data_IF_427872734104
#
_entry.id   IF_427872734104
#
_cell.length_a   1.000
_cell.length_b   1.000
_cell.length_c   1.000
_cell.angle_alpha   90.00
_cell.angle_beta   90.00
_cell.angle_gamma   90.00
#
_symmetry.space_group_name_H-M   'P 1'
#
loop_
_entity.id
_entity.type
_entity.pdbx_description
1 polymer ?
#
# COMPACT_ATOMS: atom_id res chain seq x y z
N UNK A 1 -63.80 -5.56 -39.87
CA UNK A 1 -64.06 -4.23 -37.72
C UNK A 1 -62.27 -3.79 -38.27
N UNK A 2 -62.16 -1.83 -38.77
CA UNK A 2 -61.13 -1.56 -38.53
C UNK A 2 -60.86 -0.95 -37.05
N UNK A 3 -60.46 -1.60 -36.16
CA UNK A 3 -59.65 -1.29 -34.95
C UNK A 3 -59.03 0.07 -35.08
N UNK A 4 -59.71 1.35 -34.63
CA UNK A 4 -58.61 2.70 -34.85
C UNK A 4 -58.03 2.83 -33.51
N UNK A 5 -56.54 2.65 -33.39
CA UNK A 5 -55.38 3.03 -32.75
C UNK A 5 -55.61 4.34 -32.46
N UNK A 6 -55.76 4.79 -31.40
CA UNK A 6 -55.94 6.31 -30.89
C UNK A 6 -54.49 6.14 -30.52
N UNK A 7 -53.62 6.87 -31.47
CA UNK A 7 -52.69 7.81 -30.83
C UNK A 7 -52.80 8.87 -29.64
N UNK A 8 -52.27 8.64 -28.28
CA UNK A 8 -52.25 9.20 -27.42
C UNK A 8 -50.90 10.33 -27.54
N UNK A 9 -51.17 11.59 -28.28
CA UNK A 9 -50.08 12.33 -28.42
C UNK A 9 -49.47 13.07 -26.65
N UNK A 10 -48.31 13.09 -26.94
CA UNK A 10 -47.95 13.24 -24.67
C UNK A 10 -48.23 15.14 -25.45
N UNK A 11 -48.12 15.52 -24.41
CA UNK A 11 -48.32 17.12 -24.68
C UNK A 11 -46.76 17.76 -24.05
N UNK A 12 -46.66 18.81 -24.42
CA UNK A 12 -45.29 19.62 -24.37
C UNK A 12 -45.42 20.15 -22.70
N UNK A 13 -46.10 20.02 -21.84
CA UNK A 13 -46.59 20.39 -20.33
C UNK A 13 -45.89 19.17 -19.88
N UNK A 14 -46.32 18.11 -20.30
CA UNK A 14 -46.24 16.84 -19.48
C UNK A 14 -45.04 16.12 -20.01
N UNK A 15 -44.37 16.97 -20.64
CA UNK A 15 -42.72 16.51 -20.92
C UNK A 15 -42.18 17.23 -20.11
N UNK A 16 -42.01 18.86 -19.99
CA UNK A 16 -41.89 19.87 -19.03
C UNK A 16 -41.61 19.24 -17.29
N UNK A 17 -42.91 18.52 -17.19
CA UNK A 17 -43.06 18.37 -15.70
C UNK A 17 -41.92 17.33 -15.05
N UNK A 18 -42.13 16.28 -16.24
CA UNK A 18 -40.82 14.98 -16.00
C UNK A 18 -39.64 15.64 -16.03
N UNK A 19 -38.90 16.82 -16.92
CA UNK A 19 -37.89 16.14 -16.91
C UNK A 19 -37.51 17.71 -15.25
N UNK A 20 -38.48 18.63 -15.36
CA UNK A 20 -38.19 19.25 -13.91
C UNK A 20 -38.09 18.31 -12.45
N UNK A 21 -38.81 16.79 -12.26
CA UNK A 21 -39.20 16.17 -11.30
C UNK A 21 -37.98 15.43 -11.30
N UNK A 22 -37.14 15.37 -12.79
CA UNK A 22 -36.21 14.28 -12.44
C UNK A 22 -34.53 15.59 -12.44
N UNK A 23 -35.06 16.96 -13.11
CA UNK A 23 -33.57 17.80 -12.35
C UNK A 23 -33.70 18.28 -10.94
N UNK A 24 -35.10 18.08 -10.50
CA UNK A 24 -34.90 18.06 -8.46
C UNK A 24 -34.53 17.14 -7.55
N UNK A 25 -35.23 15.95 -8.47
CA UNK A 25 -34.02 14.84 -7.80
C UNK A 25 -32.61 14.71 -7.96
N UNK A 26 -32.45 14.47 -9.18
CA UNK A 26 -30.90 14.89 -9.69
C UNK A 26 -30.30 15.66 -8.63
N UNK A 27 -30.44 17.14 -8.61
CA UNK A 27 -30.07 17.96 -8.04
C UNK A 27 -30.10 17.31 -6.28
N UNK A 28 -30.86 17.10 -5.63
CA UNK A 28 -30.89 16.24 -4.38
C UNK A 28 -29.91 15.24 -4.46
N UNK A 29 -29.43 14.32 -4.92
CA UNK A 29 -29.00 13.11 -4.96
C UNK A 29 -27.19 13.36 -5.36
N UNK A 30 -26.82 14.70 -5.80
CA UNK A 30 -25.66 14.84 -6.23
C UNK A 30 -24.46 14.75 -4.79
N UNK A 31 -24.68 15.43 -3.68
CA UNK A 31 -24.08 15.81 -2.74
C UNK A 31 -23.94 14.59 -1.85
N UNK A 32 -25.11 14.08 -2.10
CA UNK A 32 -25.12 12.50 -0.78
C UNK A 32 -24.04 11.80 -1.08
N UNK A 33 -24.17 11.62 -2.54
CA UNK A 33 -23.23 10.73 -3.19
C UNK A 33 -21.74 10.92 -3.37
N UNK A 34 -21.29 12.17 -3.16
CA UNK A 34 -20.25 12.18 -2.83
C UNK A 34 -19.59 11.85 -1.44
N UNK A 35 -20.52 12.11 -0.89
CA UNK A 35 -20.31 11.75 1.05
C UNK A 35 -19.84 10.41 0.77
N UNK A 36 -20.97 9.22 0.65
CA UNK A 36 -21.13 8.32 0.37
C UNK A 36 -20.21 7.70 0.13
N UNK A 37 -19.42 7.75 -1.20
CA UNK A 37 -18.23 7.89 -1.96
C UNK A 37 -16.90 7.51 -0.87
N UNK A 38 -16.83 8.74 -0.61
CA UNK A 38 -15.42 9.43 0.42
C UNK A 38 -15.65 7.90 1.16
N UNK A 39 -16.62 8.11 2.81
CA UNK A 39 -17.11 7.25 3.27
C UNK A 39 -16.63 5.42 2.88
N UNK A 40 -17.16 5.44 1.56
CA UNK A 40 -17.04 3.62 1.27
C UNK A 40 -15.23 3.39 0.86
N UNK A 41 -14.53 4.78 0.33
CA UNK A 41 -13.20 4.63 0.05
C UNK A 41 -12.55 4.82 1.16
N UNK A 42 -12.74 5.17 2.28
CA UNK A 42 -12.42 5.32 3.69
C UNK A 42 -12.35 4.08 4.42
N UNK A 43 -13.59 3.19 4.38
CA UNK A 43 -13.80 2.05 4.71
C UNK A 43 -12.69 1.08 4.21
N UNK A 44 -12.90 1.28 2.46
CA UNK A 44 -11.72 0.24 1.99
C UNK A 44 -10.45 0.67 2.57
N UNK A 45 -10.01 1.77 2.37
CA UNK A 45 -8.26 1.70 2.81
C UNK A 45 -8.39 1.25 4.08
N UNK A 46 -9.01 1.78 5.62
CA UNK A 46 -9.17 0.65 6.54
C UNK A 46 -8.85 -0.54 6.38
N UNK A 47 -9.81 -1.39 5.42
CA UNK A 47 -9.78 -2.75 5.14
C UNK A 47 -8.38 -2.86 4.56
N UNK A 48 -7.64 -2.51 3.75
CA UNK A 48 -6.20 -2.72 2.82
C UNK A 48 -5.60 -2.32 4.07
N UNK A 49 -5.23 -1.55 4.62
CA UNK A 49 -4.74 -1.17 5.48
C UNK A 49 -4.20 -2.78 6.89
N UNK A 50 -5.50 -2.85 7.25
CA UNK A 50 -5.93 -4.45 8.10
C UNK A 50 -5.34 -5.57 7.34
N UNK A 51 -5.38 -5.79 5.98
CA UNK A 51 -4.77 -6.60 5.31
C UNK A 51 -3.16 -6.58 5.46
N UNK A 52 -2.71 -5.64 4.94
CA UNK A 52 -1.25 -5.44 4.70
C UNK A 52 -0.43 -5.82 6.19
N UNK A 53 -1.39 -5.27 7.23
CA UNK A 53 -0.74 -5.46 8.65
C UNK A 53 -0.61 -6.92 9.49
N UNK A 54 -1.88 -7.66 8.62
CA UNK A 54 -2.02 -9.16 8.87
C UNK A 54 -0.65 -9.85 7.70
N UNK A 55 -0.51 -9.55 6.88
CA UNK A 55 0.22 -10.27 5.36
C UNK A 55 1.75 -10.26 6.54
N UNK A 56 1.98 -8.78 7.36
CA UNK A 56 3.33 -8.37 7.51
C UNK A 56 3.38 -8.97 8.61
N UNK A 57 2.62 -9.73 9.91
CA UNK A 57 2.26 -10.51 11.03
C UNK A 57 2.75 -11.85 10.20
N UNK A 58 1.78 -12.60 9.14
CA UNK A 58 2.05 -13.83 8.72
C UNK A 58 4.07 -14.06 7.79
N UNK A 59 4.38 -12.51 7.61
CA UNK A 59 5.35 -13.20 7.44
C UNK A 59 6.79 -13.06 8.47
N UNK A 60 6.59 -12.42 9.17
CA UNK A 60 7.13 -11.98 10.53
C UNK A 60 6.88 -13.50 11.04
N UNK A 61 5.66 -14.24 11.56
CA UNK A 61 5.76 -15.37 11.88
C UNK A 61 6.13 -16.91 11.27
N UNK A 62 6.98 -16.43 10.22
CA UNK A 62 7.71 -17.27 9.55
C UNK A 62 9.29 -16.60 9.00
N UNK A 63 9.55 -15.48 9.84
CA UNK A 63 11.11 -14.93 9.72
C UNK A 63 11.50 -14.65 11.17
N UNK A 64 11.10 -15.11 11.81
CA UNK A 64 11.78 -15.11 13.81
C UNK A 64 11.38 -13.76 13.70
N UNK A 65 10.09 -13.30 14.36
CA UNK A 65 9.32 -12.11 14.71
C UNK A 65 9.76 -11.00 13.55
N UNK A 66 10.69 -10.90 12.39
CA UNK A 66 11.29 -9.70 12.12
C UNK A 66 10.30 -9.64 10.97
N UNK A 67 10.22 -8.29 10.46
CA UNK A 67 9.38 -7.64 8.93
C UNK A 67 10.65 -7.78 7.76
N UNK A 68 9.47 -7.20 6.48
CA UNK A 68 10.97 -7.88 5.91
C UNK A 68 12.00 -6.94 5.38
N UNK A 69 11.65 -5.70 5.93
CA UNK A 69 12.67 -4.64 6.11
C UNK A 69 14.12 -5.22 7.02
N UNK A 70 14.28 -6.21 7.65
CA UNK A 70 14.68 -6.71 8.67
C UNK A 70 15.37 -8.09 8.07
N UNK A 71 14.88 -8.62 7.19
CA UNK A 71 15.59 -10.02 6.53
C UNK A 71 15.76 -9.83 4.89
N UNK A 72 16.88 -10.35 4.83
CA UNK A 72 17.74 -10.43 3.44
C UNK A 72 16.41 -10.72 2.35
N UNK A 73 16.23 -10.35 1.36
CA UNK A 73 15.50 -10.68 0.42
C UNK A 73 16.33 -12.09 -0.54
N UNK A 74 15.30 -12.97 -0.51
CA UNK A 74 16.08 -14.50 -0.77
C UNK A 74 16.46 -14.70 -2.36
N UNK A 75 15.92 -13.37 -3.01
CA UNK A 75 16.69 -13.66 -4.68
C UNK A 75 17.72 -12.71 -4.62
N UNK A 76 17.76 -11.71 -4.03
CA UNK A 76 18.69 -10.64 -4.10
C UNK A 76 19.87 -10.44 -3.00
N UNK A 77 19.98 -10.65 -1.72
CA UNK A 77 20.19 -10.78 -0.68
C UNK A 77 20.49 -9.79 -0.16
N UNK A 78 20.24 -8.30 -0.75
CA UNK A 78 19.88 -7.15 0.65
C UNK A 78 18.48 -7.14 1.04
N UNK A 79 18.50 -6.10 2.09
CA UNK A 79 17.69 -5.86 2.70
C UNK A 79 16.62 -4.86 1.91
N UNK A 80 15.52 -4.67 2.11
CA UNK A 80 14.51 -3.43 1.48
C UNK A 80 14.76 -2.21 2.04
N UNK A 81 14.77 -1.38 1.35
CA UNK A 81 15.32 0.30 1.02
C UNK A 81 13.96 1.24 1.62
N UNK A 82 12.84 0.59 0.99
CA UNK A 82 11.77 1.27 0.39
C UNK A 82 10.17 0.65 0.82
N UNK A 83 9.41 1.15 1.08
CA UNK A 83 8.19 0.45 1.15
C UNK A 83 7.73 -0.63 0.29
N UNK A 84 8.07 -0.50 -1.02
CA UNK A 84 7.63 -0.90 -2.32
C UNK A 84 8.29 -2.60 -1.87
N UNK A 85 9.63 -2.19 -1.37
CA UNK A 85 10.57 -3.49 -1.66
C UNK A 85 10.34 -4.42 -0.84
N UNK A 86 10.22 -3.37 0.34
CA UNK A 86 8.82 -4.74 2.28
C UNK A 86 8.04 -5.48 1.69
N UNK A 87 7.21 -4.34 1.24
CA UNK A 87 5.61 -5.60 0.88
C UNK A 87 6.03 -6.22 -0.68
N UNK A 88 6.50 -6.17 -1.95
CA UNK A 88 7.01 -6.77 -2.63
C UNK A 88 7.65 -8.04 -1.78
N UNK A 89 8.66 -8.31 -0.82
CA UNK A 89 8.90 -9.63 -0.54
C UNK A 89 7.59 -10.05 -0.06
N UNK A 90 6.13 -9.53 0.16
CA UNK A 90 5.24 -10.63 0.53
C UNK A 90 5.09 -11.52 -0.27
N UNK A 91 5.15 -11.10 -1.67
CA UNK A 91 4.47 -11.94 -2.92
C UNK A 91 5.70 -12.84 -3.19
N UNK A 92 6.95 -12.47 -3.08
CA UNK A 92 7.83 -13.66 -3.24
C UNK A 92 8.39 -14.65 -1.72
N UNK A 93 7.51 -14.58 -0.99
CA UNK A 93 7.28 -15.54 0.21
C UNK A 93 5.84 -16.46 0.13
N UNK A 94 5.57 -16.05 -0.45
CA UNK A 94 3.93 -16.64 -0.60
C UNK A 94 2.95 -15.89 0.08
N UNK A 95 3.15 -15.10 0.85
CA UNK A 95 2.14 -14.23 2.03
C UNK A 95 0.87 -13.63 1.56
N UNK A 96 1.41 -12.44 -0.15
CA UNK A 96 0.37 -11.89 -0.44
C UNK A 96 -0.21 -12.59 -1.79
N UNK A 97 -0.89 -12.25 -2.46
CA UNK A 97 -1.22 -12.67 -3.47
C UNK A 97 -2.22 -11.85 -4.94
N UNK A 98 -2.39 -10.96 -3.93
CA UNK A 98 -3.01 -9.83 -4.57
C UNK A 98 -2.88 -8.39 -4.18
N UNK A 99 -1.94 -7.54 -4.84
CA UNK A 99 -1.68 -5.88 -4.67
C UNK A 99 -2.15 -5.39 -4.49
N UNK A 100 -4.01 -5.31 -5.09
CA UNK A 100 -4.79 -4.37 -4.43
C UNK A 100 -5.06 -3.75 -3.47
N UNK A 101 -4.65 -4.37 -2.57
CA UNK A 101 -4.61 -4.12 -0.72
C UNK A 101 -3.45 -3.20 -1.10
N UNK A 102 -2.40 -2.79 -1.56
CA UNK A 102 -1.34 -1.57 -1.55
C UNK A 102 -1.88 -0.43 -2.27
N UNK A 103 -3.12 -0.51 -2.81
CA UNK A 103 -3.44 0.68 -3.56
C UNK A 103 -4.52 0.96 -2.65
N UNK A 104 -4.80 2.91 -3.08
CA UNK A 104 -5.50 3.77 -2.62
C UNK A 104 -6.13 4.66 -3.60
N UNK A 105 -7.78 4.54 -3.34
CA UNK A 105 -8.49 5.55 -4.38
C UNK A 105 -8.20 6.58 -4.49
N UNK A 106 -7.75 7.22 -6.10
CA UNK A 106 -7.46 8.14 -6.34
C UNK A 106 -5.99 8.21 -6.29
N UNK A 107 -5.09 7.68 -7.08
CA UNK A 107 -3.55 7.53 -7.11
C UNK A 107 -3.06 6.58 -7.26
N UNK A 108 -2.62 5.61 -6.85
CA UNK A 108 -2.25 4.25 -6.07
C UNK A 108 -3.15 3.31 -6.48
N UNK A 109 -2.74 2.89 -7.83
CA UNK A 109 -3.71 2.05 -8.48
C UNK A 109 -3.52 0.73 -9.32
N UNK A 110 -3.09 -0.29 -8.39
CA UNK A 110 -2.32 -1.39 -8.73
C UNK A 110 -3.07 -1.80 -9.70
N UNK A 111 -2.62 -2.41 -11.05
CA UNK A 111 -2.90 -3.13 -11.80
C UNK A 111 -3.76 -4.44 -11.96
N UNK A 112 -3.18 -5.07 -10.88
CA UNK A 112 -3.24 -7.13 -10.69
C UNK A 112 -2.22 -7.94 -11.64
N UNK A 113 -1.38 -7.26 -11.98
CA UNK A 113 -0.61 -7.80 -12.74
C UNK A 113 0.69 -7.91 -12.06
N UNK A 114 1.12 -8.89 -10.95
CA UNK A 114 1.78 -9.43 -10.06
C UNK A 114 3.27 -10.12 -10.79
N UNK A 115 3.31 -10.32 -12.31
CA UNK A 115 4.43 -10.69 -12.61
C UNK A 115 4.43 -12.38 -12.47
N UNK A 116 5.48 -13.20 -12.05
CA UNK A 116 5.71 -14.39 -11.89
C UNK A 116 6.72 -15.27 -11.12
N UNK A 117 6.44 -16.38 -10.45
CA UNK A 117 6.99 -16.34 -9.57
C UNK A 117 8.66 -16.81 -9.97
N UNK A 118 9.90 -17.28 -9.09
CA UNK A 118 9.69 -16.46 -7.90
C UNK A 118 9.78 -14.78 -7.20
N UNK A 119 9.77 -14.22 -8.91
CA UNK A 119 10.33 -12.75 -9.00
C UNK A 119 9.31 -12.22 -8.69
N UNK A 120 8.14 -12.01 -9.38
CA UNK A 120 7.15 -10.92 -9.14
C UNK A 120 7.55 -9.57 -9.31
N UNK A 121 7.90 -9.73 -10.42
CA UNK A 121 9.04 -8.20 -11.16
C UNK A 121 7.85 -7.21 -11.15
N UNK A 122 6.74 -7.52 -11.67
CA UNK A 122 5.54 -6.35 -11.49
C UNK A 122 5.21 -6.47 -9.95
N UNK A 123 4.72 -6.70 -9.29
CA UNK A 123 4.34 -6.56 -7.82
C UNK A 123 4.56 -5.40 -7.20
N UNK A 124 3.68 -4.71 -7.02
CA UNK A 124 3.46 -3.19 -6.14
C UNK A 124 4.78 -2.75 -6.31
N UNK A 125 4.89 -1.87 -7.65
CA UNK A 125 5.55 -1.34 -8.91
C UNK A 125 5.69 0.71 -7.87
N UNK A 126 6.56 1.46 -8.75
CA UNK A 126 6.37 2.61 -8.32
C UNK A 126 5.18 3.12 -9.33
N UNK A 127 3.96 4.37 -7.78
CA UNK A 127 3.33 4.71 -8.32
C UNK A 127 1.63 3.60 -8.31
N UNK A 128 2.39 2.21 -7.47
CA UNK A 128 0.58 1.55 -6.79
C UNK A 128 0.89 1.36 -5.63
N UNK A 129 1.76 1.63 -4.62
CA UNK A 129 2.19 1.07 -3.53
C UNK A 129 1.61 2.57 -2.53
N UNK A 130 0.62 2.76 -1.83
CA UNK A 130 -0.16 4.01 -0.73
C UNK A 130 1.19 3.96 -0.01
N UNK A 131 1.15 3.03 0.60
CA UNK A 131 1.31 2.87 2.21
C UNK A 131 2.77 3.02 2.71
N UNK A 132 3.10 3.63 3.54
CA UNK A 132 4.67 3.57 4.05
C UNK A 132 4.62 2.99 5.92
N UNK A 133 5.48 2.76 6.09
CA UNK A 133 5.93 1.93 6.72
C UNK A 133 7.29 2.11 7.95
N UNK A 134 6.97 2.25 9.27
CA UNK A 134 7.74 2.24 10.41
C UNK A 134 9.07 1.19 10.29
N UNK A 135 10.27 1.16 10.03
CA UNK A 135 11.12 0.46 9.93
C UNK A 135 11.64 0.13 11.02
N UNK A 136 12.31 -0.94 10.94
CA UNK A 136 13.24 -1.60 12.29
C UNK A 136 12.40 -2.20 13.70
N UNK A 137 10.69 -2.16 13.40
CA UNK A 137 9.91 -3.35 14.05
C UNK A 137 10.08 -4.77 13.79
N UNK A 138 9.18 -4.90 15.05
CA UNK A 138 9.01 -6.40 14.37
C UNK A 138 7.44 -7.15 15.47
N UNK A 139 7.26 -8.26 15.79
CA UNK A 139 5.66 -9.11 15.85
C UNK A 139 6.03 -8.60 17.38
N UNK A 140 6.80 -8.66 18.08
CA UNK A 140 7.40 -8.30 19.60
C UNK A 140 7.05 -6.86 20.17
N UNK A 141 7.43 -5.59 19.15
CA UNK A 141 7.48 -4.28 19.47
C UNK A 141 6.02 -3.84 20.26
N UNK A 142 6.19 -2.74 20.59
CA UNK A 142 4.93 -2.51 21.25
C UNK A 142 3.99 -2.63 20.84
N UNK A 143 2.17 -2.95 21.01
CA UNK A 143 1.39 -2.97 20.00
C UNK A 143 0.82 -2.22 19.69
N UNK A 144 0.47 -0.69 20.36
CA UNK A 144 0.65 0.87 19.86
C UNK A 144 1.09 1.19 18.99
N UNK A 145 2.31 1.06 18.51
CA UNK A 145 3.04 1.38 17.74
C UNK A 145 2.83 1.58 16.23
N UNK A 146 2.28 2.79 15.80
CA UNK A 146 2.43 2.71 14.50
C UNK A 146 3.12 2.20 13.34
N UNK A 147 2.74 1.13 12.55
CA UNK A 147 3.11 -0.11 11.55
C UNK A 147 3.26 0.53 10.36
N UNK A 148 1.78 0.89 9.79
CA UNK A 148 1.45 1.00 8.25
C UNK A 148 0.89 2.23 8.30
N UNK A 149 1.32 2.68 7.50
CA UNK A 149 0.46 4.28 7.80
C UNK A 149 0.28 5.01 6.25
N UNK A 150 -0.75 5.67 5.81
CA UNK A 150 -0.95 6.39 3.95
C UNK A 150 0.23 7.24 4.45
N UNK A 151 1.07 7.34 3.08
CA UNK A 151 2.19 7.99 2.45
C UNK A 151 2.01 9.18 3.02
N UNK A 152 3.09 9.76 3.74
CA UNK A 152 3.40 10.90 4.12
C UNK A 152 3.90 12.43 3.40
N UNK A 153 3.84 13.30 3.96
CA UNK A 153 4.50 14.53 2.95
C UNK A 153 6.05 14.20 3.06
N UNK A 154 5.99 14.37 4.52
CA UNK A 154 7.45 14.26 4.92
C UNK A 154 7.94 13.32 5.98
N UNK A 155 8.98 12.26 5.34
CA UNK A 155 9.20 11.30 6.10
C UNK A 155 10.03 11.96 7.89
N UNK A 156 9.87 12.67 7.82
CA UNK A 156 10.10 12.59 9.42
C UNK A 156 9.33 11.82 10.81
N UNK A 157 10.27 11.85 11.58
CA UNK A 157 9.65 11.56 13.13
C UNK A 157 8.95 12.32 14.14
N UNK A 158 7.80 12.62 13.81
CA UNK A 158 6.63 12.03 13.89
C UNK A 158 6.53 12.61 12.33
N UNK A 159 6.43 11.76 11.59
CA UNK A 159 5.57 11.78 10.08
C UNK A 159 4.61 12.91 9.78
N UNK A 160 4.85 13.65 8.93
CA UNK A 160 3.93 14.79 8.50
C UNK A 160 2.91 14.49 6.91
N UNK A 161 1.42 15.09 6.99
CA UNK A 161 1.03 14.86 6.12
C UNK A 161 0.02 16.50 5.52
N UNK A 162 0.46 16.79 4.47
CA UNK A 162 -0.44 17.84 3.52
C UNK A 162 -2.08 18.51 3.92
N UNK A 163 -2.37 19.02 4.63
CA UNK A 163 -3.47 19.40 4.87
C UNK A 163 -4.01 20.64 4.22
N UNK A 164 -3.40 21.36 3.27
CA UNK A 164 -3.56 22.23 2.33
C UNK A 164 -4.18 22.18 1.16
N UNK A 165 -3.90 20.57 0.97
CA UNK A 165 -4.78 20.33 -0.66
C UNK A 165 -5.79 19.04 -0.05
N UNK A 166 -6.67 19.28 0.33
CA UNK A 166 -7.65 17.90 0.37
C UNK A 166 -8.56 17.65 -0.97
N UNK A 167 -7.93 16.57 -1.16
CA UNK A 167 -8.64 15.44 -2.39
C UNK A 167 -7.58 15.95 -3.37
N UNK A 168 -6.64 16.15 -3.43
CA UNK A 168 -5.49 16.29 -4.56
C UNK A 168 -4.56 14.93 -4.65
N UNK A 169 -4.78 14.13 -5.67
CA UNK A 169 -3.42 13.17 -5.66
C UNK A 169 -2.02 13.63 -5.75
N UNK A 170 -1.87 13.52 -4.59
CA UNK A 170 -0.01 13.80 -4.36
C UNK A 170 0.42 13.24 -3.30
N UNK A 171 1.81 12.72 -3.22
CA UNK A 171 2.52 12.58 -1.60
C UNK A 171 1.99 13.56 -0.48
N UNK A 172 1.43 12.22 0.44
CA UNK A 172 0.85 13.02 1.94
C UNK A 172 -1.05 13.11 1.53
N UNK A 173 -1.23 12.79 0.48
CA UNK A 173 -2.67 13.06 0.43
C UNK A 173 -3.27 12.37 -1.08
N UNK A 174 -4.07 11.60 -0.23
CA UNK A 174 -4.76 10.81 -1.46
C UNK A 174 -6.24 11.01 -0.95
N UNK A 175 -6.92 11.44 -0.05
CA UNK A 175 -8.68 11.72 0.44
C UNK A 175 -8.95 12.81 0.17
N UNK A 176 -10.30 13.13 0.24
CA UNK A 176 -11.33 14.56 0.11
C UNK A 176 -10.95 14.73 1.55
N UNK A 177 -10.75 15.95 2.16
CA UNK A 177 -10.76 15.84 3.64
C UNK A 177 -9.77 16.13 4.17
N UNK A 178 -9.69 16.21 5.92
CA UNK A 178 -8.37 16.26 6.82
C UNK A 178 -8.09 15.01 7.61
N UNK A 179 -8.49 13.93 6.87
CA UNK A 179 -8.34 12.16 7.88
C UNK A 179 -7.18 11.84 6.67
N UNK A 180 -6.48 10.80 7.36
CA UNK A 180 -5.60 9.37 7.13
C UNK A 180 -6.17 8.05 7.77
N UNK A 181 -5.39 7.51 7.59
CA UNK A 181 -5.53 5.72 7.65
C UNK A 181 -4.16 5.70 8.76
N UNK A 182 -4.47 5.02 9.96
CA UNK A 182 -2.90 4.40 10.66
C UNK A 182 -3.49 3.23 10.83
N UNK A 183 -2.69 2.36 11.00
CA UNK A 183 -2.57 0.87 11.32
C UNK A 183 -1.18 0.71 12.29
N UNK A 184 -1.74 0.21 13.19
CA UNK A 184 -1.06 -0.04 14.69
C UNK A 184 -0.66 -1.63 14.45
N UNK A 185 0.73 -2.15 14.99
CA UNK A 185 1.06 -3.54 15.50
C UNK A 185 -0.05 -4.35 15.97
N UNK A 186 -0.57 -3.90 17.24
CA UNK A 186 -2.04 -4.40 17.32
C UNK A 186 -3.03 -4.70 16.42
N UNK A 187 -2.88 -4.75 15.11
CA UNK A 187 -3.75 -4.73 14.79
C UNK A 187 -4.92 -4.06 14.60
N UNK A 188 -5.06 -2.81 15.16
CA UNK A 188 -5.83 -1.54 14.94
C UNK A 188 -5.40 -0.51 14.13
N UNK A 189 -6.92 -0.44 13.37
CA UNK A 189 -6.49 0.68 12.32
C UNK A 189 -7.19 1.44 12.07
N UNK A 190 -7.18 2.93 12.43
CA UNK A 190 -8.28 4.05 12.58
C UNK A 190 -8.27 5.53 11.40
N UNK A 191 -9.18 5.76 11.69
CA UNK A 191 -8.87 7.07 10.67
C UNK A 191 -8.53 8.01 11.43
N UNK A 192 -7.75 9.09 11.52
CA UNK A 192 -7.01 9.79 12.31
C UNK A 192 -7.61 11.50 11.43
N UNK A 193 -8.13 12.28 12.27
CA UNK A 193 -8.05 13.74 12.19
C UNK A 193 -7.05 14.58 12.03
N UNK A 194 -6.34 15.27 11.19
CA UNK A 194 -4.97 15.67 10.99
C UNK A 194 -5.44 17.38 11.50
N UNK A 195 -4.51 17.87 12.07
CA UNK A 195 -4.89 19.15 13.24
C UNK A 195 -3.86 20.02 12.46
N UNK A 196 -4.56 21.35 12.60
CA UNK A 196 -3.78 22.50 11.32
C UNK A 196 -3.66 22.42 9.85
N UNK A 197 -3.38 23.46 9.05
CA UNK A 197 -3.26 23.33 7.69
C UNK A 197 -1.90 23.33 7.30
N UNK A 198 -1.79 22.94 6.12
CA UNK A 198 -0.32 22.59 5.18
C UNK A 198 0.24 21.22 6.10
N UNK A 199 1.48 21.58 6.50
CA UNK A 199 2.07 20.27 6.96
C UNK A 199 1.44 19.86 8.72
N UNK A 200 0.75 19.46 8.12
CA UNK A 200 0.00 18.50 10.23
C UNK A 200 0.02 17.16 10.33
N UNK A 201 0.31 16.79 11.45
CA UNK A 201 0.64 15.72 12.39
C UNK A 201 -0.86 15.32 12.94
N UNK A 202 -0.73 14.13 13.41
CA UNK A 202 -1.95 13.85 14.23
C UNK A 202 -2.01 14.29 15.43
N UNK A 203 -3.07 14.18 16.18
CA UNK A 203 -3.53 14.99 16.92
C UNK A 203 -3.18 14.84 18.55
N UNK A 204 -2.65 15.05 19.35
CA UNK A 204 -2.06 14.85 20.70
C UNK A 204 -2.87 14.62 21.41
N UNK A 205 -2.07 13.34 21.53
CA UNK A 205 -2.93 12.50 22.95
C UNK A 205 -3.28 13.15 24.32
N UNK A 206 -3.47 12.14 25.30
CA UNK A 206 -3.48 12.67 26.78
C UNK A 206 -2.38 12.21 27.20
N UNK A 207 -1.41 13.77 27.32
CA UNK A 207 0.00 13.73 28.02
C UNK A 207 0.83 14.71 26.93
N UNK A 208 0.38 15.14 25.94
CA UNK A 208 0.31 16.25 24.99
C UNK A 208 1.68 15.94 24.30
N UNK A 209 1.56 14.91 23.63
CA UNK A 209 2.41 14.04 22.54
C UNK A 209 1.51 13.39 21.42
N UNK A 210 1.59 13.49 20.75
CA UNK A 210 1.29 12.75 19.49
C UNK A 210 1.60 11.25 19.41
N UNK A 211 0.76 10.63 18.59
CA UNK A 211 0.78 9.49 18.74
C UNK A 211 2.26 8.07 18.51
N UNK A 212 2.79 9.11 17.62
CA UNK A 212 3.66 8.14 16.90
C UNK A 212 4.65 8.35 17.87
N UNK A 213 4.90 10.12 18.56
CA UNK A 213 6.14 9.90 19.72
C UNK A 213 5.93 10.14 20.87
N UNK A 214 4.13 9.12 21.30
CA UNK A 214 3.95 8.46 22.48
C UNK A 214 4.27 7.22 22.19
N UNK A 215 4.11 6.49 21.36
CA UNK A 215 4.40 5.16 20.92
C UNK A 215 5.98 4.32 20.52
N UNK A 216 6.66 5.67 20.52
CA UNK A 216 7.63 5.35 20.53
C UNK A 216 8.96 5.42 21.95
N UNK A 217 8.00 5.77 22.95
CA UNK A 217 8.67 6.65 23.92
C UNK A 217 9.44 8.16 23.62
N UNK A 218 9.04 8.88 22.86
CA UNK A 218 10.16 9.82 22.14
C UNK A 218 11.04 9.46 21.23
N UNK A 219 11.05 8.48 21.07
CA UNK A 219 12.97 7.88 20.30
C UNK A 219 12.20 8.50 18.94
N UNK A 220 12.78 8.34 17.93
CA UNK A 220 12.80 8.60 16.67
C UNK A 220 12.94 7.37 15.91
N UNK A 221 11.97 7.02 15.12
CA UNK A 221 11.94 6.07 14.10
C UNK A 221 12.24 6.12 12.85
N UNK A 222 12.77 5.10 11.80
CA UNK A 222 13.04 5.34 10.36
C UNK A 222 11.34 4.98 9.63
N UNK A 223 11.40 5.63 8.47
CA UNK A 223 10.40 5.80 7.43
C UNK A 223 10.54 4.74 6.31
N UNK A 224 9.80 3.96 6.13
CA UNK A 224 9.73 3.52 4.35
C UNK A 224 9.04 4.35 3.85
N UNK A 225 9.23 4.75 2.80
CA UNK A 225 8.78 5.88 1.90
C UNK A 225 8.47 4.66 0.99
N UNK A 226 6.88 4.91 0.00
CA UNK A 226 6.85 4.54 -1.26
C UNK A 226 6.90 4.98 -2.38
N UNK A 227 7.43 4.44 -3.33
CA UNK A 227 7.96 5.11 -4.51
C UNK A 227 6.69 5.37 -5.45
N UNK A 228 7.16 7.07 -5.89
CA UNK A 228 6.05 7.46 -6.79
C UNK A 228 6.38 7.15 -8.58
N UNK A 229 7.52 7.07 -8.63
CA UNK A 229 8.12 7.15 -10.28
C UNK A 229 9.03 6.29 -10.74
N UNK A 230 9.24 5.57 -11.52
CA UNK A 230 10.25 4.43 -11.53
C UNK A 230 11.40 5.30 -12.21
N UNK A 231 11.73 6.45 -11.75
CA UNK A 231 13.31 7.45 -12.17
C UNK A 231 13.29 8.65 -10.70
N UNK A 232 13.58 8.09 -9.16
CA UNK A 232 14.21 8.70 -8.24
C UNK A 232 14.90 8.16 -7.09
N UNK A 233 15.48 7.27 -7.32
CA UNK A 233 16.62 6.52 -6.39
C UNK A 233 17.77 7.13 -6.03
N UNK A 234 17.29 8.72 -4.94
CA UNK A 234 18.08 9.08 -4.44
C UNK A 234 17.17 9.84 -3.25
N UNK A 235 17.23 9.43 -2.24
CA UNK A 235 16.96 9.53 -0.60
C UNK A 235 17.96 11.08 -0.77
N UNK A 236 17.19 12.27 -1.12
CA UNK A 236 18.01 13.15 -0.52
C UNK A 236 17.65 13.00 1.50
N UNK A 237 18.83 13.13 2.00
CA UNK A 237 19.02 13.21 3.61
C UNK A 237 18.91 12.03 4.41
N UNK A 238 19.54 10.67 3.95
CA UNK A 238 21.21 10.07 4.74
C UNK A 238 21.99 9.29 4.63
N UNK A 239 22.81 10.03 4.13
CA UNK A 239 24.12 8.97 3.11
C UNK A 239 24.34 7.92 3.54
N UNK A 240 24.40 6.50 3.11
CA UNK A 240 24.67 5.37 3.13
C UNK A 240 26.24 5.38 3.10
N UNK A 241 26.90 4.94 3.83
CA UNK A 241 28.17 5.04 3.74
C UNK A 241 28.72 4.03 2.47
N UNK A 242 29.13 4.14 1.55
CA UNK A 242 29.44 3.36 0.21
C UNK A 242 30.35 1.97 0.89
N UNK A 243 29.54 0.72 0.92
CA UNK A 243 29.89 -0.13 0.18
C UNK A 243 30.45 -0.60 -1.10
N UNK A 244 32.13 -1.00 -0.92
CA UNK A 244 32.91 -0.74 -2.13
C UNK A 244 32.49 -2.42 -3.18
N UNK A 245 32.27 -1.79 -4.60
CA UNK A 245 32.04 -3.17 -5.27
C UNK A 245 33.20 -3.98 -5.19
N UNK A 246 32.38 -5.34 -4.96
CA UNK A 246 33.06 -6.64 -5.24
C UNK A 246 32.55 -7.74 -5.87
N UNK A 247 33.46 -8.37 -6.31
CA UNK A 247 32.66 -9.25 -7.58
C UNK A 247 32.26 -10.15 -7.02
N UNK A 248 31.16 -10.85 -8.40
CA UNK A 248 30.35 -11.60 -7.78
C UNK A 248 30.88 -13.31 -7.91
N UNK A 249 30.35 -14.10 -6.85
CA UNK A 249 31.02 -15.05 -6.83
C UNK A 249 29.98 -16.37 -6.92
N UNK A 250 30.39 -17.42 -8.14
CA UNK A 250 29.59 -18.26 -7.91
C UNK A 250 28.48 -18.60 -8.88
N UNK A 251 28.23 -19.28 -10.07
CA UNK A 251 27.01 -19.56 -10.83
C UNK A 251 26.48 -21.09 -9.98
N UNK A 252 25.23 -21.15 -9.93
CA UNK A 252 24.24 -22.43 -9.78
C UNK A 252 25.08 -23.56 -9.86
N UNK A 253 25.91 -24.87 -9.54
CA UNK A 253 26.00 -25.81 -9.63
C UNK A 253 24.98 -26.37 -10.65
N UNK A 254 25.05 -27.33 -12.06
CA UNK A 254 23.71 -27.83 -13.01
C UNK A 254 23.91 -29.37 -12.23
N UNK A 255 21.90 -29.76 -12.53
CA UNK A 255 22.01 -31.02 -11.79
C UNK A 255 22.24 -31.85 -13.08
N UNK A 256 22.81 -32.80 -12.28
CA UNK A 256 23.28 -34.61 -12.88
C UNK A 256 22.34 -35.13 -13.27
N UNK A 257 22.16 -35.64 -14.76
CA UNK A 257 21.27 -36.54 -15.01
C UNK A 257 21.91 -37.83 -15.02
N UNK A 258 21.79 -38.61 -14.09
CA UNK A 258 22.26 -39.84 -13.89
C UNK A 258 21.42 -40.58 -14.76
N UNK A 259 22.08 -40.95 -16.22
CA UNK A 259 21.46 -42.17 -17.02
C UNK A 259 23.16 -42.63 -17.45
N UNK A 260 23.32 -43.71 -16.74
CA UNK A 260 24.04 -44.89 -17.57
C UNK A 260 23.69 -45.90 -18.56
N UNK A 261 24.52 -46.15 -19.67
CA UNK A 261 24.31 -47.20 -20.23
C UNK A 261 25.42 -48.02 -20.19
N UNK A 262 24.77 -49.33 -19.75
CA UNK A 262 25.42 -50.59 -19.50
C UNK A 262 26.41 -51.13 -20.76
N UNK A 263 27.88 -51.34 -20.81
CA UNK A 263 28.45 -51.61 -21.51
C UNK A 263 30.31 -52.35 -21.31
N UNK A 264 30.09 -53.54 -21.13
CA UNK A 264 31.17 -54.24 -21.65
C UNK A 264 32.56 -53.93 -20.77
N UNK A 265 33.10 -54.77 -19.92
CA UNK A 265 34.39 -55.41 -20.27
C UNK A 265 34.69 -56.80 -19.91
N UNK A 266 34.60 -58.15 -19.93
CA UNK A 266 35.27 -59.26 -19.11
C UNK A 266 36.48 -59.23 -19.63
N UNK A 267 37.50 -59.76 -18.59
CA UNK A 267 38.64 -60.44 -18.76
C UNK A 267 38.89 -61.72 -19.45
N UNK A 268 39.60 -62.13 -20.16
CA UNK A 268 40.32 -63.30 -21.00
C UNK A 268 41.41 -63.71 -19.81
N UNK A 269 41.41 -64.80 -19.18
CA UNK A 269 42.74 -65.73 -19.10
C UNK A 269 42.97 -64.84 -17.67
#
# INVERSE_FOLDING_TARGET
MKTQRTRAGFTLIELLVVITIIAILAGLSGAAVQQVLKIGNQTKAVNNCRQVIMALKLFAGRNDTRFPDSVPNPLTGGVPQNANETFHMLFQQGVARDERIFGAPAGYNPDGAIGTQPAYDRAVTPGENHWAMTAGLTDTSPGNMPLVYENPAQPSWPPKWDASSPGQVKAGRVWSGNQIVIGRLDGGVEVVNLEGSGLSSPPKMVGGMDMFTQASEGQAMGILMPVLSAGNTRTDGMAPSTPGRLPVPGGLPPIQSNLNPLQNELPVQ
#
